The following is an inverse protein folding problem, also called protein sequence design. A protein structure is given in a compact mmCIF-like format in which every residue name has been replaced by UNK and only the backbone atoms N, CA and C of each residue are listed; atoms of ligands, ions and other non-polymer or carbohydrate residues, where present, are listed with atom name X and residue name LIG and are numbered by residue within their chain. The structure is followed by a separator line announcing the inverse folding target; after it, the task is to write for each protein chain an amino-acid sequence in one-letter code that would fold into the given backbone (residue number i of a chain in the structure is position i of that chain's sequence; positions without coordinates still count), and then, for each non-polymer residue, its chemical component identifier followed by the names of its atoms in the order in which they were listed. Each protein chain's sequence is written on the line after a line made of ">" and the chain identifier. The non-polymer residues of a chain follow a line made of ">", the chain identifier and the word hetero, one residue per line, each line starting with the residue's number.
data_IF_865905748420
#
_entry.id   IF_865905748420
#
_cell.length_a   1.000
_cell.length_b   1.000
_cell.length_c   1.000
_cell.angle_alpha   90.00
_cell.angle_beta   90.00
_cell.angle_gamma   90.00
#
_symmetry.space_group_name_H-M   'P 1'
#
loop_
_entity.id
_entity.type
_entity.pdbx_description
1 polymer ?
#
# COMPACT_ATOMS: atom_id res chain seq x y z
N UNK A 1 34.81 -29.33 9.49
CA UNK A 1 35.67 -28.38 8.56
C UNK A 1 34.55 -27.38 8.12
N UNK A 2 35.11 -25.95 8.86
CA UNK A 2 34.78 -24.90 8.59
C UNK A 2 34.83 -24.29 6.85
N UNK A 3 33.37 -24.20 6.35
CA UNK A 3 33.62 -23.69 5.14
C UNK A 3 34.07 -22.60 5.03
N UNK A 4 35.01 -22.01 4.36
CA UNK A 4 35.37 -20.84 3.72
C UNK A 4 34.13 -20.24 3.36
N UNK A 5 33.80 -19.00 4.00
CA UNK A 5 32.35 -18.16 3.32
C UNK A 5 33.58 -17.41 1.81
N UNK A 6 32.91 -17.99 0.86
CA UNK A 6 33.20 -17.16 -0.71
C UNK A 6 32.98 -15.93 -0.76
N UNK A 7 34.03 -15.29 -0.94
CA UNK A 7 33.98 -13.84 -0.91
C UNK A 7 32.88 -13.40 -2.29
N UNK A 8 31.90 -12.48 -2.27
CA UNK A 8 31.25 -12.60 -3.63
C UNK A 8 31.95 -11.23 -4.46
N UNK A 9 31.49 -11.29 -5.65
CA UNK A 9 32.19 -10.58 -6.33
C UNK A 9 31.22 -9.07 -6.40
N UNK A 10 31.86 -7.52 -6.71
CA UNK A 10 31.22 -6.35 -6.76
C UNK A 10 30.06 -7.14 -7.60
N UNK A 11 29.96 -7.76 -9.41
CA UNK A 11 28.71 -7.81 -9.83
C UNK A 11 27.58 -8.74 -9.15
N UNK A 12 28.37 -10.18 -8.19
CA UNK A 12 27.21 -10.74 -7.48
C UNK A 12 26.54 -10.14 -6.69
N UNK A 13 27.16 -9.19 -6.09
CA UNK A 13 26.47 -8.29 -5.08
C UNK A 13 25.46 -7.42 -5.38
N UNK A 14 25.93 -6.80 -6.65
CA UNK A 14 25.26 -5.71 -7.29
C UNK A 14 23.72 -6.99 -7.64
N UNK A 15 23.71 -8.34 -8.43
CA UNK A 15 22.64 -8.83 -8.47
C UNK A 15 21.54 -9.17 -7.07
N UNK A 16 22.25 -9.57 -6.26
CA UNK A 16 21.60 -10.02 -5.04
C UNK A 16 20.99 -8.92 -4.88
N UNK A 17 21.50 -7.44 -4.61
CA UNK A 17 20.98 -6.10 -3.93
C UNK A 17 19.71 -5.74 -5.42
N UNK A 18 19.86 -5.53 -6.34
CA UNK A 18 18.68 -6.03 -7.25
C UNK A 18 18.01 -7.05 -7.06
N UNK A 19 17.75 -8.06 -6.88
CA UNK A 19 16.79 -9.19 -6.33
C UNK A 19 16.18 -9.04 -4.85
N UNK A 20 16.59 -8.22 -4.26
CA UNK A 20 15.99 -7.73 -2.96
C UNK A 20 15.39 -6.65 -3.00
N UNK A 21 15.82 -5.22 -4.14
CA UNK A 21 15.23 -4.29 -4.69
C UNK A 21 13.86 -4.74 -5.46
N UNK A 22 13.60 -5.38 -6.17
CA UNK A 22 12.69 -6.32 -6.83
C UNK A 22 11.96 -6.89 -5.35
N UNK A 23 11.44 -8.04 -5.21
CA UNK A 23 10.79 -8.59 -3.93
C UNK A 23 10.35 -7.58 -3.34
N UNK A 24 11.19 -6.43 -2.81
CA UNK A 24 10.24 -5.04 -2.01
C UNK A 24 9.75 -4.35 -2.98
N UNK A 25 9.68 -4.13 -3.93
CA UNK A 25 8.48 -3.81 -4.80
C UNK A 25 7.21 -3.99 -5.04
N UNK A 26 7.60 -5.67 -5.19
CA UNK A 26 6.39 -6.59 -5.01
C UNK A 26 5.52 -6.74 -3.94
N UNK A 27 6.70 -6.72 -2.79
CA UNK A 27 5.70 -6.74 -1.35
C UNK A 27 4.89 -5.42 -1.45
N UNK A 28 5.65 -4.76 -1.78
CA UNK A 28 5.29 -3.32 -1.58
C UNK A 28 3.57 -2.86 -2.29
N UNK A 29 3.79 -3.38 -3.82
CA UNK A 29 2.86 -3.46 -4.53
C UNK A 29 1.19 -4.63 -4.24
N UNK A 30 1.90 -5.45 -3.81
CA UNK A 30 1.24 -6.42 -3.03
C UNK A 30 0.49 -5.86 -1.73
N UNK A 31 1.02 -5.11 -0.24
CA UNK A 31 0.59 -4.02 0.64
C UNK A 31 -0.66 -3.25 -0.19
N UNK A 32 0.06 -2.05 -1.10
CA UNK A 32 -1.00 -1.25 -1.67
C UNK A 32 -2.11 -1.90 -2.18
N UNK A 33 -2.07 -3.05 -2.96
CA UNK A 33 -3.48 -3.46 -3.10
C UNK A 33 -4.53 -3.98 -2.27
N UNK A 34 -3.57 -4.61 -1.43
CA UNK A 34 -4.22 -5.11 -0.08
C UNK A 34 -4.88 -4.59 1.00
N UNK A 35 -4.48 -2.43 1.36
CA UNK A 35 -4.99 -1.72 1.58
C UNK A 35 -5.78 -1.27 0.75
N UNK A 36 -5.86 -1.07 -0.65
CA UNK A 36 -6.79 -0.48 -1.54
C UNK A 36 -8.12 -1.77 -1.46
N UNK A 37 -8.11 -3.00 -1.58
CA UNK A 37 -9.62 -3.98 -0.68
C UNK A 37 -9.79 -3.34 0.08
N UNK A 38 -8.87 -3.85 1.30
CA UNK A 38 -9.58 -3.08 2.66
C UNK A 38 -10.10 -1.97 2.75
N UNK A 39 -9.74 -1.05 1.97
CA UNK A 39 -10.40 0.32 2.15
C UNK A 39 -11.68 0.58 1.36
N UNK A 40 -11.86 -0.22 0.38
CA UNK A 40 -12.80 0.03 -0.43
C UNK A 40 -13.83 -1.28 0.04
N UNK A 41 -13.71 -2.20 0.50
CA UNK A 41 -14.49 -2.93 1.54
C UNK A 41 -15.18 -2.84 2.55
N UNK A 42 -14.66 -2.08 3.52
CA UNK A 42 -14.75 -1.00 4.75
C UNK A 42 -16.13 0.18 3.95
N UNK A 43 -15.77 1.11 3.41
CA UNK A 43 -16.96 1.88 2.93
C UNK A 43 -17.90 1.46 2.52
N UNK A 44 -17.58 0.09 1.44
CA UNK A 44 -18.96 -0.34 1.30
C UNK A 44 -19.84 -1.16 1.71
N UNK A 45 -19.44 -1.69 3.14
CA UNK A 45 -19.63 -2.47 3.90
C UNK A 45 -20.26 -1.52 5.00
N UNK A 46 -20.17 0.16 5.58
CA UNK A 46 -20.32 0.65 6.20
C UNK A 46 -21.37 1.82 5.79
N UNK A 47 -20.62 2.21 4.45
CA UNK A 47 -20.99 3.19 4.21
C UNK A 47 -22.11 3.59 3.26
N UNK A 48 -22.38 2.15 2.50
CA UNK A 48 -23.05 1.22 1.45
C UNK A 48 -22.61 1.84 0.25
N UNK A 49 -21.11 2.25 -0.35
CA UNK A 49 -20.82 2.74 -1.30
C UNK A 49 -21.03 1.88 -2.33
N UNK A 50 -21.17 2.03 -3.49
CA UNK A 50 -21.20 1.20 -4.66
C UNK A 50 -20.10 1.52 -5.83
N UNK A 51 -20.20 0.68 -6.54
CA UNK A 51 -18.68 0.82 -7.49
C UNK A 51 -18.45 1.88 -7.85
N UNK A 52 -19.26 3.08 -8.59
CA UNK A 52 -19.26 4.05 -8.97
C UNK A 52 -18.49 4.96 -8.09
N UNK A 53 -19.16 4.97 -6.69
CA UNK A 53 -18.36 5.75 -5.69
C UNK A 53 -17.14 5.22 -5.00
N UNK A 54 -16.96 3.48 -4.64
CA UNK A 54 -15.25 3.19 -4.94
C UNK A 54 -14.63 3.90 -5.64
N UNK A 55 -14.88 3.19 -7.20
CA UNK A 55 -13.85 3.83 -7.97
C UNK A 55 -13.29 5.60 -8.16
N UNK A 56 -14.42 6.18 -7.95
CA UNK A 56 -14.27 7.35 -8.10
C UNK A 56 -13.30 7.96 -6.51
N UNK A 57 -13.05 7.29 -5.15
CA UNK A 57 -12.68 7.31 -4.29
C UNK A 57 -10.87 6.76 -4.47
N UNK A 58 -11.15 5.83 -5.38
CA UNK A 58 -9.51 5.05 -6.02
C UNK A 58 -8.88 6.01 -6.57
N UNK A 59 -9.13 6.75 -7.78
CA UNK A 59 -9.14 7.58 -8.71
C UNK A 59 -8.57 8.68 -7.85
N UNK A 60 -9.27 9.60 -6.97
CA UNK A 60 -8.93 10.76 -6.12
C UNK A 60 -7.49 10.19 -5.45
N UNK A 61 -7.61 8.97 -4.83
CA UNK A 61 -5.90 8.58 -4.43
C UNK A 61 -5.08 8.65 -5.36
N UNK A 62 -4.97 7.50 -6.30
CA UNK A 62 -4.33 7.85 -7.45
C UNK A 62 -3.57 8.75 -7.93
N UNK A 63 -5.00 10.00 -8.00
CA UNK A 63 -4.52 11.79 -7.67
C UNK A 63 -3.27 11.75 -7.09
N UNK A 64 -3.61 11.86 -5.66
CA UNK A 64 -2.79 11.71 -5.09
C UNK A 64 -1.25 11.10 -4.80
N UNK A 65 -1.63 10.12 -5.42
CA UNK A 65 -0.22 9.51 -5.24
C UNK A 65 0.72 10.22 -6.71
N UNK A 66 0.16 10.37 -7.64
CA UNK A 66 0.71 11.00 -8.61
C UNK A 66 1.38 12.47 -8.30
N UNK A 67 0.37 12.84 -7.52
CA UNK A 67 0.76 14.30 -7.46
C UNK A 67 2.42 14.18 -6.18
N UNK A 68 2.30 13.53 -5.03
CA UNK A 68 3.35 13.10 -4.53
C UNK A 68 4.20 12.88 -4.98
N UNK A 69 4.24 12.15 -6.03
CA UNK A 69 5.38 10.94 -6.73
C UNK A 69 6.12 12.08 -7.54
N UNK A 70 5.41 13.06 -7.92
CA UNK A 70 5.76 14.34 -8.73
C UNK A 70 6.30 15.25 -8.02
N UNK A 71 6.17 15.67 -6.40
CA UNK A 71 7.08 16.22 -5.84
C UNK A 71 5.79 17.76 -5.53
N UNK A 72 4.53 17.14 -5.88
CA UNK A 72 3.40 18.59 -6.28
C UNK A 72 3.07 19.02 -4.63
N UNK A 73 2.65 17.90 -4.47
CA UNK A 73 2.54 17.62 -2.82
C UNK A 73 3.15 17.12 -1.67
N UNK A 74 2.66 17.65 -0.60
CA UNK A 74 3.95 17.15 0.64
C UNK A 74 2.85 16.27 1.64
N UNK A 75 3.19 15.27 2.25
CA UNK A 75 2.38 14.52 3.36
C UNK A 75 1.87 15.61 4.55
N UNK A 76 2.82 16.51 4.72
CA UNK A 76 2.46 17.55 5.77
C UNK A 76 0.99 18.21 5.82
N UNK A 77 1.57 18.97 4.28
CA UNK A 77 0.50 19.55 3.82
C UNK A 77 -1.15 18.81 3.50
N UNK A 78 -1.23 17.71 3.27
CA UNK A 78 -2.65 16.69 3.09
C UNK A 78 -3.13 16.32 4.61
N UNK A 79 -2.07 16.49 5.60
CA UNK A 79 -2.49 16.07 6.77
C UNK A 79 -2.82 16.85 7.76
N UNK A 80 -2.31 18.15 7.88
CA UNK A 80 -2.96 19.47 7.57
C UNK A 80 -4.25 19.76 7.03
N UNK A 81 -4.64 19.44 5.82
CA UNK A 81 -5.19 19.69 5.35
C UNK A 81 -6.85 19.24 6.34
N UNK A 82 -6.38 17.72 6.26
CA UNK A 82 -7.42 17.21 6.52
C UNK A 82 -7.60 17.51 8.08
N UNK A 83 -6.79 17.28 9.00
CA UNK A 83 -7.15 18.16 10.37
C UNK A 83 -7.77 19.55 9.84
N UNK A 84 -7.65 20.90 9.34
CA UNK A 84 -8.21 21.84 8.99
C UNK A 84 -9.68 21.80 8.76
N UNK A 85 -9.97 20.58 8.04
CA UNK A 85 -11.53 20.74 7.27
C UNK A 85 -12.21 19.49 8.17
N UNK A 86 -11.64 18.68 8.64
CA UNK A 86 -12.39 16.94 9.49
C UNK A 86 -11.87 17.19 11.06
N UNK A 87 -10.95 17.75 11.39
CA UNK A 87 -10.72 17.71 12.90
C UNK A 87 -10.02 16.58 13.14
N UNK A 88 -9.66 16.03 11.88
CA UNK A 88 -9.28 14.48 12.04
C UNK A 88 -7.91 14.61 11.79
N UNK A 89 -7.27 13.63 12.43
CA UNK A 89 -5.68 12.94 12.16
C UNK A 89 -5.45 11.44 12.08
N UNK A 90 -4.46 10.88 11.12
CA UNK A 90 -4.08 9.66 11.46
C UNK A 90 -2.61 9.89 13.02
N UNK A 91 -3.29 9.04 13.94
CA UNK A 91 -2.23 8.93 14.97
C UNK A 91 -1.46 7.56 14.72
N UNK A 92 -0.25 8.23 14.82
CA UNK A 92 1.23 7.85 14.66
C UNK A 92 1.99 8.13 13.16
N UNK A 93 2.22 8.89 12.64
CA UNK A 93 2.53 8.89 11.18
C UNK A 93 4.12 8.92 11.42
N UNK A 94 4.42 7.70 11.15
CA UNK A 94 6.38 7.71 11.13
C UNK A 94 6.40 7.86 9.77
N UNK A 95 7.10 9.69 9.70
CA UNK A 95 7.26 9.98 8.03
C UNK A 95 9.00 9.14 8.31
N UNK A 96 9.30 7.98 7.51
CA UNK A 96 10.58 8.32 7.24
C UNK A 96 11.05 7.16 6.02
N UNK A 97 10.88 7.80 5.11
CA UNK A 97 11.42 7.55 3.63
C UNK A 97 12.86 7.97 4.01
N UNK A 98 13.69 6.92 3.87
CA UNK A 98 15.06 6.40 3.61
C UNK A 98 15.49 7.52 2.18
N UNK A 99 15.79 8.74 2.49
CA UNK A 99 16.39 9.40 1.51
C UNK A 99 17.58 8.47 0.71
N UNK A 100 17.65 7.90 0.06
CA UNK A 100 18.93 7.49 -1.03
C UNK A 100 19.14 8.39 -1.31
N UNK A 101 20.14 9.15 -0.98
CA UNK A 101 20.75 10.40 -1.88
C UNK A 101 22.31 9.67 -2.94
N UNK A 102 21.99 8.57 -2.71
CA UNK A 102 22.90 8.25 -4.35
C UNK A 102 22.39 8.02 -5.08
N UNK A 103 23.40 8.45 -6.12
CA UNK A 103 22.28 8.21 -8.17
C UNK A 103 22.20 7.07 -7.83
N UNK A 104 20.81 6.84 -9.27
CA UNK A 104 19.84 5.85 -9.59
C UNK A 104 20.77 5.08 -10.34
N UNK A 105 21.01 3.46 -10.44
CA UNK A 105 21.56 2.13 -10.48
C UNK A 105 23.30 2.12 -10.46
N UNK A 106 23.52 3.33 -9.65
CA UNK A 106 24.97 3.42 -9.14
C UNK A 106 25.51 1.93 -8.49
N UNK A 107 26.21 1.45 -8.11
CA UNK A 107 26.92 0.50 -6.53
C UNK A 107 26.51 1.08 -5.62
N UNK A 108 27.06 2.26 -5.17
CA UNK A 108 26.39 2.93 -3.68
C UNK A 108 24.74 2.82 -3.75
N UNK A 109 23.66 3.32 -4.86
CA UNK A 109 22.55 3.25 -4.71
C UNK A 109 22.07 1.52 -4.79
N UNK A 110 22.48 0.77 -4.48
CA UNK A 110 22.01 -0.69 -4.76
C UNK A 110 22.37 -1.15 -3.26
N UNK A 111 23.48 -0.89 -2.38
CA UNK A 111 23.89 -0.95 -1.32
C UNK A 111 23.02 -0.76 -0.37
N UNK A 112 22.81 0.89 -0.62
CA UNK A 112 21.57 2.02 0.25
C UNK A 112 20.46 1.25 0.14
N UNK A 113 19.75 0.47 -1.20
CA UNK A 113 18.36 0.05 -0.97
C UNK A 113 18.56 -1.15 -0.33
N UNK A 114 19.63 -2.09 -0.08
CA UNK A 114 19.33 -3.51 0.70
C UNK A 114 19.19 -2.78 2.27
N UNK A 115 19.50 -1.75 2.92
CA UNK A 115 20.21 -1.25 4.14
C UNK A 115 18.71 -0.86 4.28
N UNK A 116 17.68 -0.52 3.39
CA UNK A 116 16.21 -0.06 3.98
C UNK A 116 15.38 -1.05 4.82
N UNK A 117 15.21 -0.89 5.89
CA UNK A 117 13.87 -1.74 6.55
C UNK A 117 12.85 -1.60 5.80
N UNK A 118 12.53 -3.12 5.18
CA UNK A 118 11.49 -3.20 4.93
C UNK A 118 10.17 -2.77 5.66
N UNK A 119 10.25 -3.43 6.79
CA UNK A 119 9.15 -3.28 7.84
C UNK A 119 8.76 -1.71 8.03
N UNK A 120 9.86 -0.45 7.90
CA UNK A 120 9.39 0.86 8.00
C UNK A 120 9.61 1.53 6.39
N UNK A 121 9.47 0.89 5.32
CA UNK A 121 8.75 1.07 4.43
C UNK A 121 7.33 0.28 4.00
N UNK A 122 7.00 -0.38 4.59
CA UNK A 122 6.05 -0.83 4.51
C UNK A 122 4.41 -0.10 5.26
N UNK A 123 4.98 0.22 6.58
CA UNK A 123 4.29 0.73 7.27
C UNK A 123 4.33 2.55 7.09
N UNK A 124 5.23 2.87 6.25
CA UNK A 124 5.13 4.35 5.79
C UNK A 124 4.43 4.75 4.64
N UNK A 125 4.09 3.47 3.70
CA UNK A 125 3.37 3.24 2.70
C UNK A 125 1.97 3.12 2.82
N UNK A 126 1.77 2.23 4.14
CA UNK A 126 0.28 1.71 4.37
C UNK A 126 -0.25 3.35 4.93
N UNK A 127 0.71 4.13 6.35
CA UNK A 127 0.05 5.48 6.36
C UNK A 127 -0.30 6.22 5.50
N UNK A 128 1.01 6.39 4.43
CA UNK A 128 0.77 7.46 3.42
C UNK A 128 -0.85 7.22 2.63
N UNK A 129 -1.18 5.85 2.47
CA UNK A 129 -2.33 5.39 1.28
C UNK A 129 -3.64 5.97 2.49
N UNK A 130 -3.17 5.22 3.75
CA UNK A 130 -4.64 5.77 4.40
C UNK A 130 -4.84 7.42 4.45
N UNK A 131 -3.93 8.27 4.74
CA UNK A 131 -3.36 9.64 4.83
C UNK A 131 -4.43 10.26 3.46
N UNK A 132 -4.37 9.67 2.19
CA UNK A 132 -5.33 10.23 0.71
C UNK A 132 -6.43 9.07 1.13
N UNK A 133 -6.52 8.16 1.50
CA UNK A 133 -7.91 7.78 1.43
C UNK A 133 -8.74 8.72 2.20
N UNK A 134 -8.38 8.86 3.19
CA UNK A 134 -9.53 9.72 4.32
C UNK A 134 -10.00 10.83 3.81
N UNK A 135 -8.44 11.72 3.32
CA UNK A 135 -8.37 12.73 2.52
C UNK A 135 -9.47 12.87 1.14
N UNK A 136 -9.52 11.81 0.73
CA UNK A 136 -10.49 11.48 -0.82
C UNK A 136 -11.73 11.56 -0.21
N UNK A 137 -12.24 10.89 0.85
CA UNK A 137 -13.30 10.45 1.86
C UNK A 137 -13.70 11.74 1.92
N UNK A 138 -12.99 12.43 2.99
CA UNK A 138 -13.55 14.33 3.02
C UNK A 138 -13.30 15.29 1.78
N UNK A 139 -12.66 15.17 1.06
CA UNK A 139 -12.69 16.12 -0.04
C UNK A 139 -14.16 15.62 -0.93
N UNK A 140 -14.51 14.29 -1.34
CA UNK A 140 -15.35 13.72 -2.54
C UNK A 140 -17.08 14.29 -1.67
N UNK A 141 -17.16 13.60 -0.54
CA UNK A 141 -18.04 13.02 -0.02
C UNK A 141 -18.19 13.82 1.38
N UNK A 142 -17.57 14.67 2.00
CA UNK A 142 -17.62 15.98 2.96
C UNK A 142 -17.50 14.68 4.13
N UNK A 143 -16.75 13.80 4.16
CA UNK A 143 -16.79 12.96 5.55
C UNK A 143 -16.32 14.07 6.82
N UNK A 144 -17.03 14.32 8.08
CA UNK A 144 -16.35 14.75 8.80
C UNK A 144 -16.06 14.45 9.83
N UNK A 145 -15.11 14.36 10.92
CA UNK A 145 -14.67 13.74 12.05
C UNK A 145 -14.97 12.36 12.41
N UNK A 146 -16.43 12.70 12.89
CA UNK A 146 -17.26 11.31 13.34
C UNK A 146 -17.47 9.86 12.40
N UNK A 147 -17.41 10.54 11.21
CA UNK A 147 -17.39 9.48 9.88
C UNK A 147 -16.14 8.85 9.50
N UNK A 148 -15.25 9.45 9.73
CA UNK A 148 -13.63 9.46 9.53
C UNK A 148 -13.23 8.26 10.88
N UNK A 149 -13.64 8.58 11.82
CA UNK A 149 -13.30 7.76 13.14
C UNK A 149 -14.17 6.54 12.41
N UNK A 150 -14.93 6.38 12.88
CA UNK A 150 -16.29 5.33 12.19
C UNK A 150 -15.70 4.02 11.03
N UNK A 151 -15.32 4.95 10.43
CA UNK A 151 -14.49 4.06 9.08
C UNK A 151 -13.13 3.24 9.62
N UNK A 152 -11.96 4.56 10.52
CA UNK A 152 -11.33 3.69 11.17
C UNK A 152 -11.02 2.54 11.78
N UNK A 153 -12.17 2.85 13.03
CA UNK A 153 -12.52 1.50 13.51
C UNK A 153 -12.81 0.66 12.98
N UNK A 154 -13.11 0.43 12.27
CA UNK A 154 -14.09 -0.54 11.37
C UNK A 154 -13.15 -1.39 10.86
N UNK A 155 -12.02 -0.42 10.18
CA UNK A 155 -10.38 -0.64 9.26
C UNK A 155 -9.92 -1.43 10.55
N UNK A 156 -9.57 -1.31 11.90
CA UNK A 156 -8.63 -1.89 12.82
C UNK A 156 -9.51 -2.81 13.11
N UNK A 157 -10.71 -3.16 13.64
CA UNK A 157 -11.38 -4.32 13.30
C UNK A 157 -11.34 -5.48 12.47
N UNK A 158 -11.01 -5.15 11.63
CA UNK A 158 -11.15 -6.12 9.94
C UNK A 158 -9.33 -6.51 10.08
N UNK A 159 -8.69 -5.67 10.14
CA UNK A 159 -7.09 -6.10 10.51
C UNK A 159 -6.77 -7.14 11.19
N UNK A 160 -7.90 -6.50 12.85
CA UNK A 160 -8.02 -7.82 13.72
C UNK A 160 -8.46 -9.04 13.56
N UNK A 161 -9.58 -9.29 12.66
CA UNK A 161 -10.28 -10.09 12.33
C UNK A 161 -9.08 -11.25 11.13
N UNK A 162 -8.26 -10.12 10.09
CA UNK A 162 -7.11 -10.71 9.20
C UNK A 162 -6.08 -11.63 10.10
N UNK A 163 -5.68 -10.45 11.10
CA UNK A 163 -4.60 -10.95 11.76
C UNK A 163 -5.22 -12.21 12.81
N UNK A 164 -6.06 -12.76 12.87
CA UNK A 164 -6.88 -13.80 13.67
C UNK A 164 -7.49 -14.58 12.85
N UNK A 165 -6.86 -15.03 11.77
CA UNK A 165 -7.41 -15.91 10.39
C UNK A 165 -8.84 -15.94 10.29
N UNK A 166 -9.70 -15.05 10.95
CA UNK A 166 -11.05 -15.12 10.40
C UNK A 166 -11.68 -14.50 10.01
N UNK A 167 -11.20 -13.83 8.53
CA UNK A 167 -10.98 -13.23 7.48
C UNK A 167 -10.00 -13.26 6.53
N UNK A 168 -10.16 -13.24 5.19
CA UNK A 168 -9.15 -13.08 4.09
C UNK A 168 -9.04 -11.45 3.35
N UNK A 169 -7.90 -11.56 2.42
CA UNK A 169 -8.22 -10.76 1.13
C UNK A 169 -9.25 -11.03 0.29
N UNK A 170 -9.29 -12.29 -0.08
CA UNK A 170 -9.82 -12.91 -1.06
C UNK A 170 -11.53 -12.88 -0.90
N UNK A 171 -12.00 -12.83 0.30
CA UNK A 171 -13.35 -12.77 0.61
C UNK A 171 -13.54 -11.22 0.71
N UNK A 172 -12.76 -10.55 0.83
CA UNK A 172 -13.09 -9.15 0.76
C UNK A 172 -13.26 -8.56 -0.85
N UNK A 173 -12.13 -9.46 -1.85
CA UNK A 173 -12.54 -9.14 -3.36
C UNK A 173 -13.53 -9.77 -3.76
N UNK A 174 -13.89 -10.92 -3.20
CA UNK A 174 -14.77 -11.38 -3.94
C UNK A 174 -16.47 -10.77 -3.10
N UNK A 175 -16.52 -10.41 -2.16
CA UNK A 175 -17.78 -9.39 -2.38
C UNK A 175 -17.72 -8.02 -2.62
N UNK A 176 -16.43 -7.44 -2.43
CA UNK A 176 -16.59 -6.46 -3.80
C UNK A 176 -16.92 -6.23 -4.80
N UNK A 177 -16.62 -7.87 -5.77
CA UNK A 177 -17.91 -7.92 -7.01
C UNK A 177 -18.83 -8.45 -7.20
N UNK A 178 -19.32 -8.97 -6.15
CA UNK A 178 -20.71 -9.57 -5.99
C UNK A 178 -21.54 -8.41 -5.57
N UNK A 179 -20.88 -7.37 -5.25
CA UNK A 179 -21.95 -6.38 -4.29
C UNK A 179 -21.76 -4.95 -4.90
N UNK A 180 -20.82 -4.63 -5.54
CA UNK A 180 -20.37 -3.64 -6.17
C UNK A 180 -19.74 -4.34 -7.43
N UNK A 181 -19.61 -4.89 -7.85
CA UNK A 181 -19.11 -5.10 -9.35
C UNK A 181 -17.66 -4.41 -9.45
N UNK A 182 -16.65 -4.09 -8.25
CA UNK A 182 -15.17 -3.64 -8.23
C UNK A 182 -14.38 -4.76 -8.06
N UNK A 183 -12.91 -5.24 -9.01
CA UNK A 183 -12.26 -5.72 -8.99
C UNK A 183 -11.02 -5.08 -9.00
N UNK A 184 -10.37 -5.83 -7.73
CA UNK A 184 -8.83 -5.09 -7.73
C UNK A 184 -7.82 -6.36 -8.14
N UNK A 185 -7.37 -6.50 -8.55
CA UNK A 185 -6.17 -7.40 -9.45
C UNK A 185 -4.75 -7.44 -8.21
N UNK A 186 -4.65 -8.40 -7.52
CA UNK A 186 -3.23 -8.82 -6.85
C UNK A 186 -2.46 -8.78 -8.05
N UNK A 187 -1.33 -7.81 -7.61
CA UNK A 187 -0.08 -8.10 -8.54
C UNK A 187 0.56 -9.65 -8.56
N UNK A 188 0.90 -10.25 -9.62
CA UNK A 188 1.96 -11.72 -9.69
C UNK A 188 3.22 -11.26 -9.99
N UNK A 189 3.62 -12.17 -9.73
CA UNK A 189 5.06 -12.16 -9.78
C UNK A 189 6.01 -12.34 -11.00
N UNK A 190 6.26 -11.98 -11.58
CA UNK A 190 6.31 -12.45 -13.21
C UNK A 190 7.26 -13.55 -13.18
N UNK A 191 8.50 -14.06 -12.35
CA UNK A 191 8.96 -14.86 -12.16
C UNK A 191 8.30 -15.96 -11.47
N UNK A 192 7.18 -15.79 -10.87
CA UNK A 192 6.63 -17.17 -10.37
C UNK A 192 5.74 -17.34 -11.20
N UNK A 193 5.33 -17.05 -12.26
CA UNK A 193 4.55 -17.41 -13.67
C UNK A 193 5.06 -18.61 -14.51
N UNK A 194 6.87 -18.49 -15.09
CA UNK A 194 7.29 -19.34 -15.35
C UNK A 194 7.47 -20.65 -15.24
N UNK A 195 7.09 -21.19 -13.87
CA UNK A 195 7.02 -22.26 -13.05
C UNK A 195 5.51 -22.72 -12.77
N UNK A 196 4.91 -23.27 -14.35
CA UNK A 196 3.96 -24.18 -14.80
C UNK A 196 2.66 -23.82 -13.58
N UNK A 197 2.02 -23.15 -13.74
CA UNK A 197 0.46 -23.05 -13.18
C UNK A 197 -0.66 -22.37 -14.28
N UNK A 198 -0.78 -23.75 -15.38
CA UNK A 198 -1.91 -23.72 -16.19
C UNK A 198 -3.07 -24.06 -15.31
N UNK A 199 -3.46 -22.71 -14.72
CA UNK A 199 -4.87 -22.73 -14.56
C UNK A 199 -5.90 -22.19 -15.22
N UNK A 200 -6.37 -23.40 -15.70
CA UNK A 200 -7.63 -23.62 -16.66
C UNK A 200 -8.76 -23.52 -15.52
N UNK A 201 -9.76 -22.77 -15.96
CA UNK A 201 -11.12 -22.89 -15.83
C UNK A 201 -11.35 -21.34 -14.92
N UNK A 202 -12.37 -20.20 -15.45
CA UNK A 202 -13.49 -20.42 -15.17
C UNK A 202 -14.11 -19.06 -16.07
#
# INVERSE_FOLDING_TARGET
>A
MKRKKRHLTPREIMEQCKSVARERRMAFRTQWTAMRIMCAYTIMKREGFKGQRILKITQKIDEFEKQYDDGLIKLEDVSKRLYDKADWTIEHVAYTESDIKSKKNTYQYWIDQKQIDPQNTINAQATRYMLFFFTALMEEYGFGKDRLTRVQEHMNELLLAYQQDKTSIREWQKALFDEAGVVFEMPIDPLKQTKGSCMTGF
#
